data_IF_813010950760
#
_entry.id   IF_813010950760
#
_cell.length_a   1.000
_cell.length_b   1.000
_cell.length_c   1.000
_cell.angle_alpha   90.00
_cell.angle_beta   90.00
_cell.angle_gamma   90.00
#
_symmetry.space_group_name_H-M   'P 1'
#
loop_
_entity.id
_entity.type
_entity.pdbx_description
1 polymer ?
#
# COMPACT_ATOMS: atom_id res chain seq x y z
N UNK A 1 2.70 6.69 -2.34
CA UNK A 1 1.77 7.30 -1.04
C UNK A 1 1.18 6.58 -0.26
N UNK A 2 0.23 7.16 1.17
CA UNK A 2 -0.09 6.93 2.26
C UNK A 2 -1.58 6.20 1.68
N UNK A 3 -1.88 6.36 0.20
CA UNK A 3 -2.98 5.45 -0.02
C UNK A 3 -4.18 5.58 0.44
N UNK A 4 -4.77 6.31 1.54
CA UNK A 4 -5.76 6.48 1.87
C UNK A 4 -7.00 6.77 1.30
N UNK A 5 -8.31 6.69 1.20
CA UNK A 5 -9.82 7.09 0.82
C UNK A 5 -9.68 7.54 -0.82
N UNK A 6 -10.28 8.47 -1.15
CA UNK A 6 -11.10 9.54 -2.15
C UNK A 6 -9.73 9.73 -2.82
N UNK A 7 -8.56 9.78 -2.06
CA UNK A 7 -7.65 10.36 -2.88
C UNK A 7 -7.21 9.52 -3.71
N UNK A 8 -7.13 8.35 -4.25
CA UNK A 8 -7.01 7.65 -5.40
C UNK A 8 -7.68 7.69 -6.96
N UNK A 9 -6.38 8.22 -7.61
CA UNK A 9 -7.34 8.19 -8.79
C UNK A 9 -7.56 6.92 -9.47
N UNK A 10 -8.52 6.89 -10.03
CA UNK A 10 -9.25 5.19 -10.40
C UNK A 10 -8.41 4.82 -11.42
N UNK A 11 -8.23 6.14 -12.41
CA UNK A 11 -7.66 5.47 -13.83
C UNK A 11 -6.27 5.23 -13.61
N UNK A 12 -5.52 5.44 -13.08
CA UNK A 12 -4.25 4.94 -12.35
C UNK A 12 -4.00 3.59 -11.48
N UNK A 13 -5.16 3.16 -10.81
CA UNK A 13 -5.08 1.78 -9.58
C UNK A 13 -6.04 0.98 -10.57
N UNK A 14 -6.68 1.24 -11.70
CA UNK A 14 -7.78 0.14 -11.52
C UNK A 14 -6.66 -0.94 -12.07
N UNK A 15 -7.06 -1.96 -11.90
CA UNK A 15 -6.16 -3.29 -12.38
C UNK A 15 -4.88 -3.87 -11.97
N UNK A 16 -4.71 -2.48 -11.00
CA UNK A 16 -2.98 -2.75 -10.79
C UNK A 16 -2.91 -3.15 -9.10
N UNK A 17 -1.31 -3.57 -8.65
CA UNK A 17 -0.75 -3.58 -7.51
C UNK A 17 -0.46 -2.22 -6.64
N UNK A 18 -0.76 -1.42 -5.55
CA UNK A 18 -0.61 -0.18 -5.31
C UNK A 18 0.47 -0.56 -4.29
N UNK A 19 1.93 0.41 -4.04
CA UNK A 19 2.89 0.33 -3.63
C UNK A 19 2.79 1.24 -2.41
N UNK A 20 2.14 1.63 -1.17
CA UNK A 20 2.01 2.29 0.14
C UNK A 20 2.50 2.35 1.22
N UNK A 21 3.02 3.74 1.67
CA UNK A 21 3.33 3.74 2.69
C UNK A 21 3.11 3.71 3.77
N UNK A 22 3.23 3.09 4.75
CA UNK A 22 2.74 2.80 6.35
C UNK A 22 2.58 3.97 6.92
N UNK A 23 2.23 3.72 8.21
CA UNK A 23 2.49 4.78 9.63
C UNK A 23 1.93 6.27 9.79
N UNK A 24 1.14 6.61 8.33
CA UNK A 24 0.16 7.89 8.88
C UNK A 24 -1.39 7.33 8.99
N UNK A 25 -1.73 6.52 7.97
CA UNK A 25 -2.91 5.99 7.80
C UNK A 25 -2.82 5.01 8.43
N UNK A 26 -4.40 3.97 8.99
CA UNK A 26 -4.61 2.61 9.30
C UNK A 26 -4.82 2.50 8.33
N UNK A 27 -4.11 0.88 8.75
CA UNK A 27 -3.73 0.09 7.29
C UNK A 27 -5.14 -0.60 6.18
N UNK A 28 -6.31 -0.49 7.63
CA UNK A 28 -7.64 -1.23 7.00
C UNK A 28 -8.24 0.15 5.91
N UNK A 29 -8.04 1.11 6.31
CA UNK A 29 -8.33 2.20 6.20
C UNK A 29 -8.00 2.26 4.29
N UNK A 30 -6.51 2.09 4.42
CA UNK A 30 -6.03 2.03 3.55
C UNK A 30 -6.22 0.55 2.17
N UNK A 31 -6.38 -0.06 3.00
CA UNK A 31 -6.99 -1.38 2.48
C UNK A 31 -8.46 -1.25 1.26
N UNK A 32 -9.46 -0.49 2.15
CA UNK A 32 -10.46 -0.24 1.38
C UNK A 32 -10.22 0.60 0.59
N UNK A 33 -9.66 1.83 0.90
CA UNK A 33 -9.44 2.83 -0.18
C UNK A 33 -8.87 2.66 -1.67
N UNK A 34 -7.73 1.33 -1.51
CA UNK A 34 -7.28 0.87 -2.59
C UNK A 34 -7.91 0.08 -3.68
N UNK A 35 -9.07 -0.76 -2.83
CA UNK A 35 -10.10 -1.65 -3.12
C UNK A 35 -10.83 -0.65 -4.17
N UNK A 36 -11.45 0.77 -3.45
CA UNK A 36 -12.30 0.95 -3.77
C UNK A 36 -11.82 1.86 -5.19
N UNK A 37 -10.49 2.25 -5.43
CA UNK A 37 -9.98 2.79 -5.97
C UNK A 37 -9.72 1.34 -7.88
N UNK A 38 -10.41 0.57 -7.19
CA UNK A 38 -10.23 -0.50 -8.36
C UNK A 38 -8.75 -1.61 -8.22
N UNK A 39 -8.04 -1.06 -7.37
CA UNK A 39 -6.53 -1.89 -7.45
C UNK A 39 -6.74 -3.78 -6.97
N UNK A 40 -6.31 -4.19 -7.43
CA UNK A 40 -6.59 -5.74 -7.15
C UNK A 40 -5.36 -6.81 -6.41
N UNK A 41 -4.32 -5.25 -5.22
CA UNK A 41 -4.05 -5.74 -4.56
C UNK A 41 -3.07 -4.35 -4.24
N UNK A 42 -2.38 -4.82 -2.86
CA UNK A 42 -1.60 -3.85 -2.23
C UNK A 42 0.01 -4.36 -1.59
N UNK A 43 0.84 -3.60 -1.47
CA UNK A 43 2.10 -3.83 -1.18
C UNK A 43 2.18 -2.54 -0.14
N UNK A 44 1.96 -2.89 1.28
CA UNK A 44 2.39 -1.77 2.13
C UNK A 44 3.77 -1.96 3.02
N UNK A 45 4.25 -0.92 2.75
CA UNK A 45 5.76 -0.35 3.79
C UNK A 45 5.45 -0.10 4.56
N UNK A 46 6.01 -1.19 5.58
CA UNK A 46 6.09 -1.07 7.10
C UNK A 46 6.95 0.41 7.31
N UNK A 47 6.46 0.80 8.18
CA UNK A 47 7.23 2.40 8.72
C UNK A 47 7.84 1.69 10.32
N UNK A 48 8.93 2.37 10.02
CA UNK A 48 9.91 1.57 11.29
C UNK A 48 9.25 2.38 12.58
N UNK A 49 9.19 3.77 12.85
CA UNK A 49 8.28 4.43 13.70
C UNK A 49 6.75 3.84 14.06
N UNK A 50 6.10 3.37 13.18
CA UNK A 50 4.82 2.76 13.74
C UNK A 50 4.90 1.06 13.86
N UNK A 51 5.88 0.59 13.65
CA UNK A 51 6.26 -0.98 14.51
C UNK A 51 4.92 -1.76 14.40
N UNK A 52 4.40 -1.99 13.43
CA UNK A 52 3.39 -2.92 12.89
C UNK A 52 4.69 -4.24 12.54
N UNK A 53 4.38 -5.46 13.17
CA UNK A 53 4.60 -6.61 12.64
C UNK A 53 3.42 -7.64 12.16
N UNK A 54 2.33 -7.43 12.72
CA UNK A 54 1.19 -8.20 12.89
C UNK A 54 0.56 -8.56 10.95
N UNK A 55 -0.39 -10.03 11.24
CA UNK A 55 -1.49 -9.81 10.07
C UNK A 55 -2.22 -9.22 10.27
N UNK A 56 -2.41 -8.62 9.02
CA UNK A 56 -3.74 -7.49 8.67
C UNK A 56 -4.85 -8.24 8.05
N UNK A 57 -6.36 -8.48 8.50
CA UNK A 57 -7.32 -9.11 7.55
C UNK A 57 -7.48 -8.14 6.58
N UNK A 58 -7.20 -7.67 5.65
CA UNK A 58 -7.50 -6.49 4.52
C UNK A 58 -8.70 -7.41 3.20
N UNK A 59 -9.55 -6.79 3.24
CA UNK A 59 -10.35 -7.06 2.55
C UNK A 59 -10.03 -7.66 0.71
N UNK A 60 -8.56 -6.85 0.00
CA UNK A 60 -7.57 -7.81 -0.79
C UNK A 60 -6.51 -8.19 -0.51
N UNK A 61 -5.83 -8.88 -0.89
CA UNK A 61 -4.81 -9.32 -1.35
C UNK A 61 -3.54 -8.34 -1.13
N UNK A 62 -3.08 -8.25 0.58
CA UNK A 62 -1.70 -7.68 0.62
C UNK A 62 -0.65 -8.09 1.21
N UNK A 63 0.30 -7.65 1.00
CA UNK A 63 1.64 -8.00 2.05
C UNK A 63 2.47 -7.28 2.46
N UNK A 64 3.17 -7.57 3.53
CA UNK A 64 3.57 -6.47 4.63
C UNK A 64 4.93 -6.44 4.25
N UNK A 65 6.09 -5.75 3.83
CA UNK A 65 7.59 -5.99 3.12
C UNK A 65 8.39 -4.51 4.19
N UNK A 66 9.24 -5.48 4.38
CA UNK A 66 10.53 -4.46 5.37
C UNK A 66 10.67 -2.77 4.67
N UNK A 67 11.11 -1.82 5.40
CA UNK A 67 11.42 -0.83 5.14
C UNK A 67 12.54 -0.49 4.10
N UNK A 68 13.73 -1.75 4.28
CA UNK A 68 14.48 -2.04 2.83
C UNK A 68 13.89 -2.54 1.76
N UNK A 69 13.10 -3.32 1.75
CA UNK A 69 12.39 -3.76 0.56
C UNK A 69 11.50 -2.87 0.17
N UNK A 70 11.07 -1.70 0.70
CA UNK A 70 10.39 -0.80 -0.05
C UNK A 70 11.01 -0.29 -0.25
N UNK A 71 12.63 0.54 -0.32
CA UNK A 71 12.95 0.87 -1.02
C UNK A 71 13.21 0.74 -2.18
N UNK A 72 14.50 -0.52 -1.83
CA UNK A 72 14.24 -1.28 -3.52
C UNK A 72 12.80 -1.46 -4.43
N UNK A 73 11.58 -1.84 -3.96
CA UNK A 73 10.20 -1.44 -4.94
C UNK A 73 10.34 -0.57 -5.23
N UNK A 74 10.53 0.41 -4.96
CA UNK A 74 9.99 2.54 -5.28
C UNK A 74 11.27 2.87 -6.38
N UNK A 75 12.82 2.21 -5.79
CA UNK A 75 13.75 2.01 -6.89
C UNK A 75 13.46 2.21 -8.23
N UNK A 76 12.58 0.44 -8.26
CA UNK A 76 12.38 -0.38 -9.33
C UNK A 76 10.90 0.71 -9.98
N UNK A 77 10.23 0.56 -9.03
CA UNK A 77 8.86 1.80 -9.89
C UNK A 77 9.49 3.00 -10.39
N UNK A 78 10.51 3.51 -10.02
CA UNK A 78 11.01 5.01 -10.47
C UNK A 78 12.19 4.46 -11.86
N UNK A 79 12.38 3.47 -12.27
CA UNK A 79 13.19 2.78 -12.99
C UNK A 79 12.89 2.49 -14.42
N UNK A 80 11.37 2.20 -14.60
CA UNK A 80 10.83 1.74 -15.58
C UNK A 80 9.97 2.62 -15.91
#
# INVERSE_FOLDING_TARGET
AYCGDSLLDPEKANGKILACLGGKINPIIQGTGVQLAGAVGMILCNDPDAGFDGSLELTIPATYISTADCKQLFDYINST
#
